data_IF_856300778721
#
_entry.id   IF_856300778721
#
_cell.length_a   1.000
_cell.length_b   1.000
_cell.length_c   1.000
_cell.angle_alpha   90.00
_cell.angle_beta   90.00
_cell.angle_gamma   90.00
#
_symmetry.space_group_name_H-M   'P 1'
#
loop_
_entity.id
_entity.type
_entity.pdbx_description
1 polymer ?
#
# COMPACT_ATOMS: atom_id res chain seq x y z
N UNK A 1 32.94 1.21 15.03
CA UNK A 1 33.41 0.11 14.91
C UNK A 1 33.01 -1.12 14.04
N UNK A 2 33.22 -0.95 12.36
CA UNK A 2 32.83 -1.84 11.50
C UNK A 2 33.15 -3.26 11.72
N UNK A 3 32.25 -4.05 12.31
CA UNK A 3 32.82 -5.64 12.11
C UNK A 3 31.78 -6.62 10.92
N UNK A 4 32.58 -6.53 9.72
CA UNK A 4 32.33 -6.94 8.69
C UNK A 4 32.67 -9.02 9.43
N UNK A 5 31.40 -9.45 8.66
CA UNK A 5 31.18 -10.73 8.80
C UNK A 5 31.39 -11.69 8.08
N UNK A 6 32.51 -11.37 7.40
CA UNK A 6 32.97 -12.13 6.13
C UNK A 6 32.50 -13.49 6.21
N UNK A 7 31.91 -14.58 5.60
CA UNK A 7 31.61 -15.88 5.51
C UNK A 7 32.52 -16.13 4.47
N UNK A 8 33.58 -16.87 4.94
CA UNK A 8 34.65 -17.59 4.39
C UNK A 8 34.36 -19.26 3.69
N UNK A 9 33.73 -19.41 2.40
CA UNK A 9 33.38 -20.37 1.80
C UNK A 9 34.53 -21.20 1.37
N UNK A 10 35.06 -22.27 2.69
CA UNK A 10 35.96 -23.05 3.01
C UNK A 10 35.94 -24.03 2.37
N UNK A 11 36.18 -24.46 0.94
CA UNK A 11 35.83 -25.46 0.23
C UNK A 11 37.15 -26.92 1.08
N UNK A 12 37.45 -27.20 1.82
CA UNK A 12 38.24 -28.30 2.02
C UNK A 12 38.13 -29.51 1.46
N UNK A 13 38.78 -29.74 0.47
CA UNK A 13 38.62 -31.07 -0.14
C UNK A 13 39.91 -31.67 0.41
N UNK A 14 39.35 -32.62 1.24
CA UNK A 14 39.88 -33.74 2.14
C UNK A 14 39.35 -34.81 0.90
N UNK A 15 40.99 -35.26 0.28
CA UNK A 15 41.28 -36.79 -0.53
C UNK A 15 42.11 -37.35 1.02
N UNK A 16 41.47 -38.50 1.37
CA UNK A 16 41.87 -39.59 1.50
C UNK A 16 41.15 -40.61 2.38
N UNK A 17 41.30 -41.76 1.86
CA UNK A 17 41.21 -42.97 2.33
C UNK A 17 39.78 -43.53 1.15
N UNK A 18 40.14 -44.42 0.86
CA UNK A 18 39.27 -45.19 0.02
C UNK A 18 38.40 -46.27 0.72
N UNK A 19 37.10 -46.33 1.59
CA UNK A 19 37.22 -47.20 1.73
C UNK A 19 35.64 -47.16 0.88
N UNK A 20 35.16 -48.19 0.30
CA UNK A 20 34.23 -48.84 -0.68
C UNK A 20 33.14 -47.79 -0.18
N UNK A 21 32.88 -46.43 -0.43
CA UNK A 21 31.66 -46.29 -0.06
C UNK A 21 30.71 -47.07 -1.23
N UNK A 22 29.51 -47.92 -0.45
CA UNK A 22 28.28 -48.60 -1.24
C UNK A 22 27.74 -47.28 -1.52
N UNK A 23 27.71 -47.40 -3.08
CA UNK A 23 27.21 -46.94 -3.86
C UNK A 23 25.32 -46.58 -3.73
N UNK A 24 25.06 -46.82 -2.68
CA UNK A 24 23.53 -46.30 -2.18
C UNK A 24 24.25 -45.56 -0.67
N UNK A 25 24.93 -45.52 -0.36
CA UNK A 25 25.69 -44.86 0.82
C UNK A 25 25.63 -43.24 -0.35
N UNK A 26 26.28 -43.31 -1.38
CA UNK A 26 27.09 -42.19 -2.11
C UNK A 26 25.47 -41.31 -2.74
N UNK A 27 24.43 -42.43 -2.96
CA UNK A 27 23.17 -41.72 -3.42
C UNK A 27 22.65 -41.28 -2.49
N UNK A 28 22.60 -41.82 -1.07
CA UNK A 28 21.96 -40.96 0.24
C UNK A 28 22.40 -39.49 0.02
N UNK A 29 24.12 -39.73 0.28
CA UNK A 29 24.80 -37.97 0.56
C UNK A 29 24.41 -37.30 -0.98
N UNK A 30 24.29 -37.30 -1.90
CA UNK A 30 23.95 -36.50 -3.13
C UNK A 30 22.48 -36.15 -3.00
N UNK A 31 21.29 -37.12 -2.59
CA UNK A 31 20.05 -36.91 -2.42
C UNK A 31 19.95 -35.47 -1.20
N UNK A 32 20.33 -36.16 -0.09
CA UNK A 32 20.59 -34.94 1.03
C UNK A 32 21.30 -33.65 0.72
N UNK A 33 22.50 -33.79 0.06
CA UNK A 33 22.86 -32.04 -0.48
C UNK A 33 22.45 -31.57 -1.45
N UNK A 34 21.08 -32.44 -2.48
CA UNK A 34 19.98 -31.51 -3.39
C UNK A 34 19.07 -31.00 -2.52
N UNK A 35 18.68 -31.70 -1.31
CA UNK A 35 17.38 -31.17 -0.03
C UNK A 35 18.25 -29.81 0.81
N UNK A 36 19.59 -30.27 1.15
CA UNK A 36 20.16 -28.75 1.64
C UNK A 36 20.54 -27.45 0.95
N UNK A 37 20.79 -27.97 -0.72
CA UNK A 37 20.98 -26.80 -1.44
C UNK A 37 19.47 -25.80 -1.73
N UNK A 38 18.18 -26.82 -1.59
CA UNK A 38 17.35 -25.95 -1.52
C UNK A 38 16.74 -24.93 -0.43
N UNK A 39 17.09 -26.12 0.74
CA UNK A 39 16.93 -24.98 2.40
C UNK A 39 17.41 -23.97 2.51
N UNK A 40 18.88 -23.94 2.07
CA UNK A 40 19.72 -22.69 2.12
C UNK A 40 19.17 -21.80 1.19
N UNK A 41 18.71 -21.99 -0.27
CA UNK A 41 18.40 -20.58 -1.09
C UNK A 41 17.28 -20.83 -0.59
N UNK A 42 16.38 -20.91 -0.05
CA UNK A 42 14.74 -20.63 0.63
C UNK A 42 15.44 -19.83 1.74
N UNK A 43 16.02 -20.39 2.77
CA UNK A 43 16.63 -20.01 3.52
C UNK A 43 17.04 -17.51 3.07
N UNK A 44 18.24 -18.12 1.92
CA UNK A 44 18.20 -16.77 1.56
C UNK A 44 17.78 -16.35 1.10
N UNK A 45 16.77 -16.74 0.46
CA UNK A 45 15.50 -15.72 -0.20
C UNK A 45 14.79 -14.94 1.10
N UNK A 46 14.32 -15.99 1.91
CA UNK A 46 13.83 -15.18 3.05
C UNK A 46 14.50 -14.46 3.97
N UNK A 47 16.13 -14.50 3.96
CA UNK A 47 16.54 -13.51 4.51
C UNK A 47 16.48 -12.04 4.11
N UNK A 48 16.91 -12.11 2.55
CA UNK A 48 16.67 -11.38 1.40
C UNK A 48 15.35 -10.55 1.82
N UNK A 49 14.56 -11.20 1.48
CA UNK A 49 13.01 -10.28 1.81
C UNK A 49 12.62 -9.73 3.38
N UNK A 50 13.37 -10.45 4.23
CA UNK A 50 12.96 -10.17 4.90
C UNK A 50 13.61 -8.30 5.39
N UNK A 51 14.83 -8.41 4.83
CA UNK A 51 15.84 -7.47 5.08
C UNK A 51 14.93 -5.98 4.12
N UNK A 52 14.53 -6.70 2.94
CA UNK A 52 13.99 -5.55 2.42
C UNK A 52 12.58 -5.39 3.13
N UNK A 53 11.40 -5.92 3.33
CA UNK A 53 10.39 -5.55 3.96
C UNK A 53 10.61 -4.67 5.34
N UNK A 54 11.95 -5.20 5.95
CA UNK A 54 12.09 -4.60 6.82
C UNK A 54 12.67 -3.11 6.85
N UNK A 55 13.17 -2.94 6.13
CA UNK A 55 13.98 -1.36 5.32
C UNK A 55 12.37 -0.55 4.60
N UNK A 56 11.22 -1.25 4.24
CA UNK A 56 9.45 -0.41 3.62
C UNK A 56 9.10 -0.38 5.24
N UNK A 57 8.73 -0.88 6.12
CA UNK A 57 8.35 -0.71 7.39
C UNK A 57 8.80 0.27 8.29
N UNK A 58 10.37 0.73 7.57
CA UNK A 58 10.96 1.91 8.57
C UNK A 58 11.19 3.23 7.49
N UNK A 59 10.59 3.20 6.76
CA UNK A 59 10.07 4.48 5.45
C UNK A 59 9.54 5.41 6.47
N UNK A 60 10.19 6.92 5.95
CA UNK A 60 9.59 8.14 6.61
C UNK A 60 8.44 8.30 5.98
N UNK A 61 7.74 8.02 5.02
CA UNK A 61 6.49 7.70 4.06
C UNK A 61 5.88 6.47 4.61
N UNK A 62 4.37 7.01 5.53
CA UNK A 62 4.01 5.92 6.30
C UNK A 62 3.03 5.03 4.64
N UNK A 63 2.43 4.57 4.80
CA UNK A 63 1.90 3.69 4.02
C UNK A 63 -0.05 4.54 4.05
N UNK A 64 -0.41 4.36 3.11
CA UNK A 64 -2.11 5.28 3.32
C UNK A 64 -2.62 4.44 4.10
N UNK A 65 -2.33 3.09 4.07
CA UNK A 65 -2.91 1.85 4.71
C UNK A 65 -2.84 1.72 6.02
N UNK A 66 -3.11 1.64 7.23
CA UNK A 66 -2.14 1.38 8.09
C UNK A 66 -1.77 -0.19 8.64
N UNK A 67 -3.10 -1.16 7.99
CA UNK A 67 -3.26 -2.48 7.82
C UNK A 67 -2.34 -3.29 7.01
N UNK A 68 -1.87 -2.42 6.39
CA UNK A 68 -0.26 -3.33 5.68
C UNK A 68 0.99 -3.22 6.53
N UNK A 69 1.33 -2.07 7.00
CA UNK A 69 2.00 -2.22 7.51
C UNK A 69 2.17 -3.42 8.94
N UNK A 70 0.69 -3.54 9.47
CA UNK A 70 0.86 -4.34 10.58
C UNK A 70 1.11 -5.73 9.95
N UNK A 71 0.07 -6.12 8.32
CA UNK A 71 0.45 -7.15 7.96
C UNK A 71 1.87 -7.37 7.34
N UNK A 72 2.79 -6.29 7.20
CA UNK A 72 4.08 -6.51 6.64
C UNK A 72 4.81 -6.85 7.98
N UNK A 73 4.79 -6.27 9.25
CA UNK A 73 5.36 -6.92 10.68
C UNK A 73 5.25 -8.44 11.17
N UNK A 74 4.16 -8.64 10.94
CA UNK A 74 3.20 -10.01 11.45
C UNK A 74 3.92 -11.16 10.07
N UNK A 75 3.92 -10.77 8.61
CA UNK A 75 4.80 -11.61 7.71
C UNK A 75 6.19 -11.37 8.08
N UNK A 76 6.65 -10.78 8.60
CA UNK A 76 8.18 -10.63 8.67
C UNK A 76 8.55 -11.47 10.02
N UNK A 77 7.79 -11.59 11.18
CA UNK A 77 7.79 -12.13 12.36
C UNK A 77 7.68 -13.65 11.34
N UNK A 78 6.66 -14.40 10.87
CA UNK A 78 5.97 -15.50 10.61
C UNK A 78 7.62 -16.19 9.70
N UNK A 79 8.19 -15.30 8.68
CA UNK A 79 9.10 -15.56 7.99
C UNK A 79 10.35 -15.80 8.56
N UNK A 80 10.82 -15.67 9.95
CA UNK A 80 11.83 -15.68 10.59
C UNK A 80 12.12 -17.16 11.40
N UNK A 81 10.84 -17.45 11.58
CA UNK A 81 10.44 -18.72 12.38
C UNK A 81 10.19 -19.78 10.92
N UNK A 82 10.19 -19.35 9.90
CA UNK A 82 10.65 -20.45 8.76
C UNK A 82 11.95 -20.87 8.21
N UNK A 83 13.07 -20.03 8.85
CA UNK A 83 14.14 -20.11 8.38
C UNK A 83 14.56 -21.89 9.32
N UNK A 84 15.05 -22.35 8.46
CA UNK A 84 15.28 -23.88 8.63
C UNK A 84 17.38 -24.25 9.11
N UNK A 85 17.83 -24.28 10.24
CA UNK A 85 19.16 -24.79 10.22
C UNK A 85 19.56 -26.19 9.73
N UNK A 86 20.51 -26.21 8.55
CA UNK A 86 20.84 -26.82 7.97
C UNK A 86 21.90 -28.25 9.07
N UNK A 87 21.39 -29.25 9.17
CA UNK A 87 22.57 -30.16 10.29
C UNK A 87 23.46 -30.59 9.22
N UNK A 88 24.68 -31.02 9.85
CA UNK A 88 25.83 -32.00 8.86
C UNK A 88 25.18 -33.28 8.30
N UNK A 89 25.77 -33.66 7.28
CA UNK A 89 25.99 -34.80 7.10
C UNK A 89 25.95 -35.96 7.32
N UNK A 90 25.24 -36.74 7.43
CA UNK A 90 25.62 -37.97 8.94
C UNK A 90 26.55 -38.88 8.00
N UNK A 91 27.45 -39.78 8.76
CA UNK A 91 28.43 -40.83 7.90
C UNK A 91 27.71 -42.21 7.81
N UNK A 92 26.36 -42.15 8.18
CA UNK A 92 26.09 -43.61 8.35
C UNK A 92 24.66 -43.28 7.38
N UNK A 93 24.28 -44.67 6.48
CA UNK A 93 23.60 -44.07 5.21
C UNK A 93 21.90 -44.21 5.86
N UNK A 94 21.51 -44.87 6.70
CA UNK A 94 20.27 -44.93 7.17
C UNK A 94 20.14 -43.26 8.08
N UNK A 95 20.80 -43.04 8.53
CA UNK A 95 21.08 -41.75 9.17
C UNK A 95 21.22 -40.35 7.90
N UNK A 96 21.48 -40.65 7.42
CA UNK A 96 21.43 -39.65 5.74
C UNK A 96 20.25 -39.64 5.23
N UNK A 97 19.84 -41.01 5.59
CA UNK A 97 17.77 -40.78 4.52
C UNK A 97 16.98 -40.43 5.57
N UNK A 98 17.37 -40.59 7.06
CA UNK A 98 16.85 -40.42 8.12
C UNK A 98 16.42 -38.61 8.09
N UNK A 99 17.57 -38.12 8.13
CA UNK A 99 18.23 -36.42 8.25
C UNK A 99 17.88 -36.00 6.84
N UNK A 100 17.55 -36.60 6.14
CA UNK A 100 16.97 -36.03 4.72
C UNK A 100 15.43 -35.75 4.49
N UNK A 101 15.04 -37.21 4.78
CA UNK A 101 13.98 -37.07 5.35
C UNK A 101 12.90 -35.73 5.87
N UNK A 102 13.90 -35.47 7.43
CA UNK A 102 13.35 -34.73 8.11
C UNK A 102 13.66 -33.25 7.20
N UNK A 103 14.82 -33.02 6.57
CA UNK A 103 14.71 -31.88 5.71
C UNK A 103 13.72 -31.54 4.70
N UNK A 104 13.31 -32.29 3.89
CA UNK A 104 12.60 -32.60 2.91
C UNK A 104 11.00 -32.24 3.55
N UNK A 105 10.83 -32.55 4.74
CA UNK A 105 9.58 -32.38 5.29
C UNK A 105 9.52 -30.25 5.13
N UNK A 106 10.94 -29.86 5.63
CA UNK A 106 10.65 -28.36 5.84
C UNK A 106 11.44 -27.35 4.47
N UNK A 107 11.25 -28.43 3.48
CA UNK A 107 12.25 -27.69 2.65
C UNK A 107 11.09 -26.85 1.50
N UNK A 108 9.99 -27.33 1.55
CA UNK A 108 9.04 -25.87 0.92
C UNK A 108 9.11 -24.87 1.98
N UNK A 109 9.15 -23.83 1.05
CA UNK A 109 8.56 -22.47 1.91
C UNK A 109 7.93 -21.45 0.66
N UNK A 110 7.35 -22.11 -0.57
CA UNK A 110 6.92 -21.15 -1.41
C UNK A 110 6.06 -20.39 -0.77
N UNK A 111 4.93 -20.40 0.41
CA UNK A 111 4.08 -19.88 1.11
C UNK A 111 4.54 -18.74 1.26
N UNK A 112 5.45 -19.01 2.61
CA UNK A 112 5.94 -17.41 3.06
C UNK A 112 7.06 -16.82 2.23
N UNK A 113 7.40 -16.87 1.23
CA UNK A 113 8.15 -16.31 0.16
C UNK A 113 7.16 -15.71 -0.78
N UNK A 114 6.26 -16.16 -1.27
CA UNK A 114 5.09 -15.54 -1.71
C UNK A 114 4.22 -14.57 -0.58
N UNK A 115 4.38 -14.90 0.90
CA UNK A 115 3.73 -13.83 1.23
C UNK A 115 4.49 -12.82 1.68
N UNK A 116 5.65 -12.61 1.79
CA UNK A 116 7.16 -11.65 1.90
C UNK A 116 6.80 -10.98 0.55
N UNK A 117 6.89 -11.29 -1.19
CA UNK A 117 6.82 -11.00 -1.67
C UNK A 117 5.61 -9.75 -2.53
N UNK A 118 3.97 -10.59 -1.89
CA UNK A 118 2.98 -10.14 -1.54
C UNK A 118 2.64 -8.63 -0.51
N UNK A 119 3.47 -9.02 0.79
CA UNK A 119 3.80 -8.12 1.68
C UNK A 119 4.22 -6.80 1.24
N UNK A 120 5.71 -6.92 0.74
CA UNK A 120 6.60 -6.54 0.19
C UNK A 120 5.92 -5.19 -1.35
N UNK A 121 5.20 -5.97 -1.86
CA UNK A 121 4.14 -5.08 -3.17
C UNK A 121 3.17 -4.45 -2.23
N UNK A 122 2.53 -4.97 -1.61
CA UNK A 122 1.47 -3.69 -0.62
C UNK A 122 2.27 -2.53 -0.09
N UNK A 123 3.53 -2.68 0.58
CA UNK A 123 3.80 -1.65 1.40
C UNK A 123 4.49 -0.50 0.36
N UNK A 124 5.37 -0.89 -1.26
CA UNK A 124 5.65 -0.12 -1.67
C UNK A 124 4.33 0.09 -2.12
N UNK A 125 3.21 -0.36 -2.87
CA UNK A 125 2.03 0.27 -3.54
C UNK A 125 1.67 1.38 -2.76
N UNK A 126 1.09 1.12 -1.25
CA UNK A 126 0.69 1.79 -0.53
C UNK A 126 1.06 2.67 0.05
N UNK A 127 2.97 2.88 0.14
CA UNK A 127 3.80 4.24 0.17
C UNK A 127 3.29 5.18 -1.04
N UNK A 128 3.31 4.68 -2.32
CA UNK A 128 3.24 5.38 -3.25
C UNK A 128 2.05 6.04 -3.30
N UNK A 129 0.78 5.36 -2.86
CA UNK A 129 -0.45 5.85 -3.24
C UNK A 129 -0.39 7.04 -2.17
N UNK A 130 0.22 7.14 -0.91
CA UNK A 130 0.50 8.41 -0.04
C UNK A 130 0.78 9.00 -0.40
N UNK A 131 1.63 9.04 -1.33
CA UNK A 131 2.94 9.77 -1.84
C UNK A 131 1.78 10.86 -3.11
N UNK A 132 1.39 10.15 -3.58
CA UNK A 132 0.65 10.13 -4.85
C UNK A 132 -0.64 11.83 -3.83
N UNK A 133 -1.51 11.08 -3.04
CA UNK A 133 -2.29 12.14 -2.52
C UNK A 133 -1.93 12.92 -1.27
N UNK A 134 -0.57 13.34 -1.42
CA UNK A 134 0.04 14.43 -0.66
C UNK A 134 0.64 15.64 -1.26
N UNK A 135 -0.70 16.27 -1.16
CA UNK A 135 -0.51 17.62 -1.71
C UNK A 135 -0.13 17.56 -3.46
N UNK A 136 -1.28 16.94 -3.79
CA UNK A 136 -1.54 16.59 -5.45
C UNK A 136 -1.60 18.16 -6.32
N UNK A 137 -0.79 17.73 -7.40
CA UNK A 137 -1.04 18.99 -8.30
C UNK A 137 -3.04 19.06 -8.69
N UNK A 138 -3.02 20.03 -8.93
CA UNK A 138 -4.87 20.76 -9.68
C UNK A 138 -4.64 19.93 -10.66
N UNK A 139 -3.89 19.78 -11.81
CA UNK A 139 -3.83 19.18 -12.91
C UNK A 139 -4.08 17.37 -12.79
N UNK A 140 -3.20 17.27 -11.73
CA UNK A 140 -3.33 15.77 -11.15
C UNK A 140 -4.63 15.53 -10.75
N UNK A 141 -5.12 16.16 -10.06
CA UNK A 141 -6.36 16.09 -9.61
C UNK A 141 -8.04 15.89 -10.65
N UNK A 142 -7.77 17.16 -11.47
CA UNK A 142 -8.81 17.20 -12.57
C UNK A 142 -7.91 15.84 -13.41
N UNK A 143 -7.11 15.17 -13.53
CA UNK A 143 -6.91 13.94 -14.91
C UNK A 143 -7.43 13.19 -13.92
N UNK A 144 -7.30 12.91 -12.60
CA UNK A 144 -8.26 12.01 -11.97
C UNK A 144 -9.75 11.93 -11.51
N UNK A 145 -10.71 13.04 -11.94
CA UNK A 145 -11.57 13.10 -12.36
C UNK A 145 -12.56 12.69 -13.24
N UNK A 146 -11.87 13.05 -14.76
CA UNK A 146 -12.09 12.50 -15.85
C UNK A 146 -12.37 10.93 -16.04
N UNK A 147 -13.23 11.02 -16.73
CA UNK A 147 -14.34 9.63 -17.14
C UNK A 147 -14.20 8.78 -15.77
N UNK A 148 -14.83 9.51 -14.78
CA UNK A 148 -15.74 8.89 -13.47
C UNK A 148 -16.98 8.82 -13.66
N UNK A 149 -17.82 7.83 -13.39
CA UNK A 149 -18.78 7.80 -13.53
C UNK A 149 -19.88 9.10 -13.21
N UNK A 150 -20.82 9.31 -13.18
CA UNK A 150 -21.68 10.57 -12.45
C UNK A 150 -20.76 12.12 -12.31
N UNK A 151 -19.57 12.17 -13.14
CA UNK A 151 -19.04 13.77 -12.86
C UNK A 151 -19.05 13.89 -14.50
N UNK A 152 -19.44 15.11 -14.66
CA UNK A 152 -20.29 15.88 -15.74
C UNK A 152 -18.64 17.11 -16.45
N UNK A 153 -18.55 17.81 -15.00
CA UNK A 153 -17.29 18.91 -15.56
C UNK A 153 -16.69 19.17 -14.28
N UNK A 154 -15.52 19.39 -14.12
CA UNK A 154 -14.96 19.73 -12.86
C UNK A 154 -13.78 21.23 -13.48
N UNK A 155 -13.71 21.90 -12.79
CA UNK A 155 -13.03 23.31 -12.97
C UNK A 155 -12.18 23.49 -11.24
N UNK A 156 -11.32 24.22 -11.74
CA UNK A 156 -10.49 24.35 -10.66
C UNK A 156 -10.84 25.85 -10.16
N UNK A 157 -10.62 26.06 -8.86
CA UNK A 157 -10.68 27.75 -8.91
C UNK A 157 -9.57 28.56 -9.03
N UNK A 158 -9.56 29.48 -9.21
CA UNK A 158 -8.90 30.63 -9.08
C UNK A 158 -9.05 31.93 -7.69
N UNK A 159 -8.11 32.51 -7.54
CA UNK A 159 -8.32 33.92 -6.58
C UNK A 159 -9.43 34.53 -6.72
N UNK A 160 -9.57 34.68 -7.93
CA UNK A 160 -10.82 35.45 -8.70
C UNK A 160 -12.19 35.07 -8.21
N UNK A 161 -12.41 33.82 -8.64
CA UNK A 161 -13.78 32.92 -8.04
C UNK A 161 -13.77 31.81 -7.04
N UNK A 162 -12.65 32.17 -6.00
CA UNK A 162 -12.60 30.91 -5.03
C UNK A 162 -13.64 32.05 -4.07
N UNK A 163 -14.93 30.98 -3.83
CA UNK A 163 -16.01 31.59 -3.48
C UNK A 163 -15.45 31.09 -1.86
N UNK A 164 -14.76 30.57 -1.05
CA UNK A 164 -14.33 29.94 0.56
C UNK A 164 -13.49 31.02 0.83
N UNK A 165 -12.82 31.52 -0.15
CA UNK A 165 -11.75 32.84 -0.10
C UNK A 165 -10.36 31.99 0.59
N UNK A 166 -10.40 30.85 0.53
CA UNK A 166 -9.31 29.94 1.86
C UNK A 166 -7.83 29.63 0.60
N UNK A 167 -8.09 29.90 -1.04
CA UNK A 167 -6.56 29.47 -1.69
C UNK A 167 -5.86 30.24 -1.11
N UNK A 168 -4.62 29.23 -1.34
CA UNK A 168 -3.16 29.59 -0.61
C UNK A 168 -3.28 30.56 0.01
N UNK A 169 -3.97 30.63 1.49
CA UNK A 169 -4.00 31.01 2.64
C UNK A 169 -3.48 30.21 3.56
N UNK A 170 -2.80 30.71 4.71
CA UNK A 170 -1.72 29.59 5.45
C UNK A 170 -3.34 28.95 6.43
N UNK A 171 -2.81 27.74 6.11
CA UNK A 171 -4.17 26.73 6.29
C UNK A 171 -5.17 26.21 5.70
N UNK A 172 -5.52 27.44 4.56
CA UNK A 172 -6.20 26.68 4.07
C UNK A 172 -5.78 26.05 2.66
N UNK A 173 -6.56 25.46 1.32
CA UNK A 173 -6.22 24.58 0.25
C UNK A 173 -4.88 25.40 -0.38
N UNK A 174 -4.28 24.49 -1.06
CA UNK A 174 -3.44 24.71 -2.35
C UNK A 174 -3.79 24.81 -3.31
N UNK A 175 -5.04 23.93 -4.05
CA UNK A 175 -5.93 23.40 -4.78
C UNK A 175 -7.69 23.31 -4.51
N UNK A 176 -8.62 24.22 -4.93
CA UNK A 176 -10.15 23.12 -4.68
C UNK A 176 -10.57 23.18 -6.49
N UNK A 177 -10.85 21.84 -6.83
CA UNK A 177 -11.95 21.61 -7.87
C UNK A 177 -13.55 21.41 -7.62
N UNK A 178 -14.14 21.55 -8.09
CA UNK A 178 -15.70 21.59 -7.88
C UNK A 178 -15.87 20.46 -9.01
N UNK A 179 -17.03 20.21 -8.69
CA UNK A 179 -17.61 19.43 -10.18
C UNK A 179 -18.69 18.96 -9.73
N UNK A 180 -18.99 18.93 -11.58
CA UNK A 180 -20.90 18.58 -11.11
C UNK A 180 -21.42 17.08 -11.23
N UNK A 181 -22.60 16.46 -10.52
CA UNK A 181 -22.80 15.10 -10.79
C UNK A 181 -23.85 15.23 -11.61
N UNK A 182 -24.17 14.42 -12.43
CA UNK A 182 -25.73 13.74 -13.38
C UNK A 182 -26.54 13.38 -12.46
N UNK A 183 -26.02 12.86 -10.81
CA UNK A 183 -27.06 12.31 -9.93
C UNK A 183 -27.88 13.68 -9.35
N UNK A 184 -27.10 15.05 -9.65
CA UNK A 184 -28.16 15.94 -8.97
C UNK A 184 -29.46 16.77 -9.95
N UNK A 185 -30.43 16.69 -9.62
CA UNK A 185 -31.49 16.99 -10.13
C UNK A 185 -31.63 18.65 -9.57
N UNK A 186 -30.68 19.84 -10.51
CA UNK A 186 -30.54 20.87 -10.10
C UNK A 186 -31.52 21.80 -10.30
N UNK A 187 -32.73 21.61 -10.96
CA UNK A 187 -34.09 21.87 -11.11
C UNK A 187 -34.75 22.03 -9.83
N UNK A 188 -34.93 20.73 -9.62
CA UNK A 188 -35.50 20.27 -8.40
C UNK A 188 -35.57 20.74 -7.25
N UNK A 189 -33.58 20.76 -6.84
CA UNK A 189 -33.05 21.44 -5.59
C UNK A 189 -32.68 22.71 -5.80
N UNK A 190 -33.56 23.50 -7.02
CA UNK A 190 -33.31 24.95 -7.13
C UNK A 190 -31.42 25.54 -7.34
N UNK A 191 -30.80 24.83 -8.13
CA UNK A 191 -29.36 25.09 -8.05
C UNK A 191 -29.45 25.96 -9.47
N UNK A 192 -28.66 27.53 -9.41
CA UNK A 192 -28.82 28.02 -10.76
C UNK A 192 -28.02 27.87 -11.63
N UNK A 193 -28.11 27.85 -13.02
CA UNK A 193 -27.56 27.57 -14.15
C UNK A 193 -26.02 28.13 -13.80
N UNK A 194 -25.28 27.92 -14.14
CA UNK A 194 -23.66 28.02 -14.44
C UNK A 194 -22.83 27.05 -14.07
N UNK A 195 -21.80 27.16 -14.07
CA UNK A 195 -20.51 26.14 -14.20
C UNK A 195 -20.02 25.91 -13.23
N UNK A 196 -18.86 24.55 -12.88
CA UNK A 196 -19.20 23.58 -11.40
C UNK A 196 -19.06 24.46 -10.58
N UNK A 197 -18.27 25.59 -10.50
CA UNK A 197 -17.60 26.44 -9.22
C UNK A 197 -18.91 27.42 -8.81
N UNK A 198 -19.68 27.78 -9.80
CA UNK A 198 -20.99 28.64 -9.70
C UNK A 198 -21.95 27.93 -8.72
N UNK A 199 -22.18 26.55 -9.29
CA UNK A 199 -23.07 25.42 -8.52
C UNK A 199 -22.39 25.19 -7.25
N UNK A 200 -21.29 25.19 -6.87
CA UNK A 200 -20.25 24.66 -5.72
C UNK A 200 -20.69 23.50 -5.53
N UNK A 201 -20.39 22.94 -4.03
CA UNK A 201 -20.53 21.58 -3.78
C UNK A 201 -21.62 21.05 -4.04
N UNK A 202 -23.00 21.97 -4.42
CA UNK A 202 -24.43 21.61 -4.19
C UNK A 202 -24.73 20.82 -5.60
N UNK A 203 -24.01 21.36 -6.66
CA UNK A 203 -23.79 20.73 -7.86
C UNK A 203 -22.99 19.07 -8.19
N UNK A 204 -22.34 18.80 -7.49
CA UNK A 204 -22.07 17.74 -7.42
C UNK A 204 -21.15 17.30 -6.17
N UNK A 205 -19.86 18.14 -5.78
CA UNK A 205 -19.04 17.91 -4.85
C UNK A 205 -17.72 18.84 -5.27
N UNK A 206 -16.67 18.71 -4.17
CA UNK A 206 -15.28 19.65 -4.44
C UNK A 206 -14.53 18.93 -3.63
N UNK A 207 -13.01 18.76 -4.55
CA UNK A 207 -12.39 18.62 -4.18
C UNK A 207 -11.38 19.23 -3.67
N UNK A 208 -10.88 19.59 -2.20
CA UNK A 208 -9.69 20.22 -1.44
C UNK A 208 -8.65 19.70 -0.86
N UNK A 209 -7.49 20.36 -1.77
CA UNK A 209 -6.21 19.52 -1.45
C UNK A 209 -5.19 20.46 -0.59
N UNK A 210 -4.76 20.25 0.66
CA UNK A 210 -4.07 21.09 1.34
C UNK A 210 -2.17 20.93 1.13
N UNK A 211 -1.77 21.64 2.05
CA UNK A 211 -0.07 20.90 2.35
C UNK A 211 -0.20 19.96 3.27
N UNK A 212 -0.93 20.01 3.91
CA UNK A 212 -0.65 18.91 5.18
C UNK A 212 -1.76 18.12 5.66
N UNK A 213 -1.64 17.00 6.43
CA UNK A 213 -2.46 16.47 6.80
C UNK A 213 -2.98 17.21 7.91
N UNK A 214 -2.74 17.77 8.73
CA UNK A 214 -3.23 18.76 9.93
C UNK A 214 -3.82 19.55 9.00
N UNK A 215 -3.62 20.05 7.94
CA UNK A 215 -4.69 21.70 7.34
C UNK A 215 -5.71 20.72 7.04
N UNK A 216 -5.77 19.22 6.17
CA UNK A 216 -6.76 18.87 5.77
C UNK A 216 -8.07 18.33 6.69
N UNK A 217 -7.39 18.05 8.65
CA UNK A 217 -7.97 17.12 9.28
C UNK A 217 -8.69 18.33 10.38
N UNK A 218 -8.16 19.12 10.14
CA UNK A 218 -8.74 20.97 10.96
C UNK A 218 -10.17 21.28 9.75
N UNK A 219 -9.75 20.73 8.36
CA UNK A 219 -10.56 21.38 7.31
C UNK A 219 -11.92 20.11 7.83
N UNK A 220 -11.92 18.78 7.75
CA UNK A 220 -12.94 17.91 7.65
C UNK A 220 -13.63 18.02 9.37
N UNK A 221 -12.60 18.60 10.40
CA UNK A 221 -13.58 18.76 11.61
C UNK A 221 -14.50 19.74 11.25
N UNK A 222 -13.69 20.95 11.10
CA UNK A 222 -14.81 21.72 10.59
C UNK A 222 -15.91 21.58 10.30
N UNK A 223 -15.95 20.98 8.65
CA UNK A 223 -17.06 20.11 8.17
C UNK A 223 -17.79 19.18 8.69
N UNK A 224 -18.00 18.78 9.59
CA UNK A 224 -18.04 17.49 10.53
C UNK A 224 -19.02 18.44 11.71
N UNK A 225 -18.84 19.66 12.20
CA UNK A 225 -19.32 20.40 12.76
C UNK A 225 -21.26 20.36 12.02
N UNK A 226 -21.21 20.73 11.22
CA UNK A 226 -22.31 20.79 10.55
C UNK A 226 -23.11 19.41 9.93
N UNK A 227 -22.66 18.44 9.57
CA UNK A 227 -23.10 17.05 9.42
C UNK A 227 -24.26 16.69 10.67
N UNK A 228 -25.57 16.70 9.78
CA UNK A 228 -26.52 16.72 10.22
C UNK A 228 -27.77 18.19 10.73
N UNK A 229 -26.89 19.16 10.28
CA UNK A 229 -27.42 20.64 10.25
C UNK A 229 -28.96 20.96 9.56
N UNK A 230 -29.18 19.73 8.80
CA UNK A 230 -30.45 20.44 7.59
C UNK A 230 -29.75 20.99 6.60
N UNK A 231 -30.13 22.27 7.12
CA UNK A 231 -29.60 23.62 5.74
C UNK A 231 -28.35 23.61 5.54
N UNK A 232 -27.56 23.63 6.52
CA UNK A 232 -26.24 23.88 6.50
C UNK A 232 -25.37 22.78 6.56
N UNK A 233 -25.82 21.62 6.15
CA UNK A 233 -25.11 20.60 5.73
C UNK A 233 -24.59 20.66 5.03
N UNK A 234 -22.86 19.85 4.53
CA UNK A 234 -21.91 20.55 3.21
C UNK A 234 -22.27 19.20 2.29
N UNK A 235 -23.28 18.17 2.40
CA UNK A 235 -23.20 16.91 2.20
C UNK A 235 -21.92 15.65 2.57
N UNK A 236 -21.15 14.93 2.31
CA UNK A 236 -20.46 13.99 2.35
C UNK A 236 -18.83 14.20 2.65
N UNK A 237 -18.54 14.68 3.59
CA UNK A 237 -16.67 14.47 3.24
C UNK A 237 -15.71 13.35 3.74
N UNK A 238 -14.59 13.37 3.37
CA UNK A 238 -13.77 11.90 3.54
C UNK A 238 -11.95 12.75 3.19
N UNK A 239 -11.23 12.31 3.84
CA UNK A 239 -9.85 12.67 4.01
C UNK A 239 -9.16 11.49 3.23
N UNK A 240 -8.24 11.62 2.46
CA UNK A 240 -7.23 10.70 1.77
C UNK A 240 -6.08 11.84 1.74
N UNK A 241 -4.94 11.07 2.59
CA UNK A 241 -3.83 11.96 2.83
C UNK A 241 -4.33 13.62 3.04
N UNK A 242 -3.78 14.45 2.05
CA UNK A 242 -3.87 15.80 2.30
C UNK A 242 -4.85 16.33 1.38
N UNK A 243 -6.02 15.41 1.10
CA UNK A 243 -7.30 15.31 0.23
C UNK A 243 -8.55 15.63 0.94
N UNK A 244 -9.24 16.24 0.89
CA UNK A 244 -10.68 16.06 1.38
C UNK A 244 -11.71 16.12 -0.07
N UNK A 245 -11.86 15.07 -0.55
CA UNK A 245 -13.49 14.61 -1.23
C UNK A 245 -14.72 15.18 -0.40
N UNK A 246 -15.27 15.85 -0.88
CA UNK A 246 -16.56 16.58 -0.79
C UNK A 246 -17.86 15.95 -1.86
N UNK A 247 -18.90 15.51 -1.29
CA UNK A 247 -20.16 15.38 -2.44
C UNK A 247 -21.20 15.74 -1.76
N UNK A 248 -22.21 16.49 -2.70
CA UNK A 248 -23.06 17.08 -2.25
C UNK A 248 -24.53 16.17 -1.68
N UNK A 249 -25.45 16.95 -0.66
CA UNK A 249 -26.49 16.61 0.01
C UNK A 249 -27.53 16.35 -0.51
N UNK A 250 -27.06 16.95 -1.72
CA UNK A 250 -28.96 16.66 -2.71
C UNK A 250 -28.52 15.37 -3.19
N UNK A 251 -27.35 14.35 -2.85
CA UNK A 251 -27.30 12.65 -3.22
C UNK A 251 -28.02 12.05 -1.99
N UNK A 252 -28.24 11.37 -2.64
CA UNK A 252 -28.36 10.12 -1.18
C UNK A 252 -27.61 9.33 -0.75
N UNK A 253 -27.35 8.55 0.45
CA UNK A 253 -26.25 8.43 1.05
C UNK A 253 -25.26 7.44 0.04
N UNK A 254 -26.02 6.54 -0.19
CA UNK A 254 -25.41 5.45 -1.73
C UNK A 254 -24.60 6.00 -2.90
N UNK A 255 -25.30 7.42 -3.71
CA UNK A 255 -24.59 8.20 -3.97
C UNK A 255 -23.52 8.55 -4.09
N UNK A 256 -23.82 8.98 -2.47
CA UNK A 256 -22.47 10.37 -2.02
C UNK A 256 -21.44 8.92 -1.79
N UNK A 257 -21.52 7.74 -1.35
CA UNK A 257 -20.52 6.85 -0.78
C UNK A 257 -20.04 6.36 -1.97
N UNK A 258 -21.15 5.88 -2.69
CA UNK A 258 -20.53 5.68 -4.60
C UNK A 258 -19.22 6.33 -5.03
N UNK A 259 -19.62 7.87 -5.24
CA UNK A 259 -19.28 8.72 -5.79
C UNK A 259 -17.87 8.98 -5.25
N UNK A 260 -17.68 9.22 -4.11
CA UNK A 260 -16.70 9.02 -3.05
C UNK A 260 -15.45 8.31 -3.12
N UNK A 261 -16.08 6.78 -3.51
CA UNK A 261 -15.17 5.52 -3.52
C UNK A 261 -14.90 5.91 -4.75
N UNK A 262 -15.15 6.13 -6.01
CA UNK A 262 -14.65 6.56 -7.29
C UNK A 262 -13.68 6.95 -7.33
N UNK A 263 -14.05 8.86 -6.62
CA UNK A 263 -12.88 9.44 -6.55
C UNK A 263 -11.55 8.99 -6.06
N UNK A 264 -12.03 8.15 -5.15
CA UNK A 264 -11.09 7.99 -4.14
C UNK A 264 -10.36 7.25 -4.91
N UNK A 265 -10.77 6.13 -5.25
CA UNK A 265 -10.06 4.92 -6.14
C UNK A 265 -9.24 5.91 -7.00
N UNK A 266 -9.59 6.43 -7.91
CA UNK A 266 -9.08 7.09 -8.94
C UNK A 266 -7.38 7.90 -8.27
N UNK A 267 -7.68 8.63 -7.35
CA UNK A 267 -6.90 9.52 -7.21
C UNK A 267 -5.77 8.45 -6.47
N UNK A 268 -5.84 7.24 -5.88
CA UNK A 268 -5.12 6.53 -5.55
C UNK A 268 -4.50 5.36 -6.11
N UNK A 269 -5.32 4.91 -7.51
CA UNK A 269 -4.88 4.61 -8.89
C UNK A 269 -3.37 4.38 -9.08
N UNK A 270 -2.43 3.78 -8.67
CA UNK A 270 -0.97 3.98 -9.50
C UNK A 270 -1.23 3.71 -11.05
N UNK A 271 -0.36 4.12 -11.22
CA UNK A 271 -0.04 4.11 -12.98
C UNK A 271 1.30 3.89 -13.61
#
# INVERSE_FOLDING_TARGET
MKKYFALLLSFVLAFGLTACSDAETEKAKSSFEKTTSIVEKNNETINKDVKALQKLTKSKVEPLDDTVLKTARETISQAKQQIVEVPECPSKKEDIKEANKKLEKKADKSEIIQALTDSKKAMKDSIAQRKQVTNPSESFVLERLNGIPNVSQALAVNEENDVNGMLHKAGGYTSAIFFTSDLVDTAANYIEDGDSIEKGTDGGGCIEVFETEEDAQKRDTYLSAFDGSGMLCSGSHKVVGTVIIRTSNYLTATQQNELTTNIMNSLIALK
#
